data_IF_232189675325
#
_entry.id   IF_232189675325
#
_cell.length_a   1.000
_cell.length_b   1.000
_cell.length_c   1.000
_cell.angle_alpha   90.00
_cell.angle_beta   90.00
_cell.angle_gamma   90.00
#
_symmetry.space_group_name_H-M   'P 1'
#
loop_
_entity.id
_entity.type
_entity.pdbx_description
1 polymer ?
#
# COMPACT_ATOMS: atom_id res chain seq x y z
N UNK A 1 3.15 -22.17 -10.54
CA UNK A 1 3.58 -20.89 -10.48
C UNK A 1 4.90 -21.03 -9.34
N UNK A 2 5.98 -20.26 -9.03
CA UNK A 2 6.89 -20.23 -8.05
C UNK A 2 6.96 -18.29 -7.94
N UNK A 3 5.50 -17.98 -7.33
CA UNK A 3 5.99 -16.28 -6.98
C UNK A 3 6.72 -16.15 -6.10
N UNK A 4 7.26 -15.05 -6.12
CA UNK A 4 7.63 -14.06 -4.85
C UNK A 4 7.41 -12.71 -4.37
N UNK A 5 7.43 -12.39 -3.31
CA UNK A 5 7.14 -10.72 -2.82
C UNK A 5 8.18 -10.50 -2.54
N UNK A 6 8.70 -9.00 -2.99
CA UNK A 6 9.81 -8.05 -3.03
C UNK A 6 9.38 -7.22 -2.23
N UNK A 7 9.59 -6.85 -1.46
CA UNK A 7 9.26 -5.43 -0.92
C UNK A 7 10.56 -4.46 -1.22
N UNK A 8 9.89 -2.95 -1.46
CA UNK A 8 10.42 -2.10 -2.14
C UNK A 8 9.83 -1.27 -1.13
N UNK A 9 11.39 0.07 -0.99
CA UNK A 9 12.17 0.86 0.31
C UNK A 9 11.57 2.29 -0.98
N UNK A 10 10.61 2.95 -0.35
CA UNK A 10 10.16 4.08 -1.79
C UNK A 10 9.89 5.29 -0.74
N UNK A 11 10.48 5.38 0.59
CA UNK A 11 10.77 7.03 1.52
C UNK A 11 10.65 6.14 2.53
N UNK A 12 10.61 7.13 3.60
CA UNK A 12 10.62 7.52 5.25
C UNK A 12 9.55 8.11 5.99
N UNK A 13 8.71 7.82 6.44
CA UNK A 13 7.97 9.17 6.82
C UNK A 13 8.28 9.26 8.19
N UNK A 14 8.80 10.23 9.01
CA UNK A 14 8.24 10.12 10.59
C UNK A 14 6.79 11.15 11.40
N UNK A 15 6.67 9.94 11.82
CA UNK A 15 5.08 9.84 12.69
C UNK A 15 4.90 9.77 13.50
N UNK A 16 4.06 10.30 14.20
CA UNK A 16 2.96 10.33 15.52
C UNK A 16 2.68 8.52 15.28
N UNK A 17 3.17 7.77 15.95
CA UNK A 17 2.99 6.33 16.70
C UNK A 17 1.14 6.32 16.36
N UNK A 18 0.60 6.96 17.00
CA UNK A 18 -0.62 7.12 17.10
C UNK A 18 -1.59 6.83 15.97
N UNK A 19 -0.65 7.48 14.93
CA UNK A 19 -1.64 7.09 13.69
C UNK A 19 -1.45 6.11 12.91
N UNK A 20 -0.43 5.31 13.69
CA UNK A 20 -0.03 3.58 13.01
C UNK A 20 -1.08 2.33 14.18
N UNK A 21 -0.93 3.22 15.34
CA UNK A 21 -1.76 2.18 16.14
C UNK A 21 -2.67 2.81 16.98
N UNK A 22 -3.71 2.65 16.99
CA UNK A 22 -4.92 3.28 17.61
C UNK A 22 -4.58 3.61 19.28
N UNK A 23 -4.58 4.81 19.83
CA UNK A 23 -4.34 5.38 20.78
C UNK A 23 -3.72 4.39 21.48
N UNK A 24 -2.27 4.20 20.61
CA UNK A 24 -1.07 4.02 21.52
C UNK A 24 0.16 4.77 21.07
N UNK A 25 1.25 4.90 22.06
CA UNK A 25 2.61 5.60 21.16
C UNK A 25 2.06 7.06 20.89
N UNK A 26 1.13 7.77 21.93
CA UNK A 26 0.80 9.28 21.08
C UNK A 26 1.62 10.60 22.23
N UNK A 27 2.00 10.98 21.05
CA UNK A 27 3.70 11.65 21.15
C UNK A 27 4.74 11.11 20.76
N UNK A 28 5.30 9.81 20.63
CA UNK A 28 6.51 8.76 20.72
C UNK A 28 6.18 9.42 18.89
N UNK A 29 7.20 9.91 18.26
CA UNK A 29 7.80 9.70 16.87
C UNK A 29 8.26 8.26 16.90
N UNK A 30 8.05 7.98 15.31
CA UNK A 30 8.65 6.82 14.66
C UNK A 30 9.00 6.69 13.37
N UNK A 31 10.02 6.02 12.68
CA UNK A 31 9.92 6.04 11.39
C UNK A 31 9.03 5.02 10.82
N UNK A 32 8.32 5.29 9.83
CA UNK A 32 7.55 4.52 9.06
C UNK A 32 8.21 4.23 7.20
N UNK A 33 8.74 3.34 6.65
CA UNK A 33 9.21 2.98 5.46
C UNK A 33 7.61 3.34 4.75
N UNK A 34 7.79 4.40 3.80
CA UNK A 34 6.70 4.01 2.68
C UNK A 34 6.83 2.43 1.46
N UNK A 35 6.14 1.82 1.82
CA UNK A 35 6.61 0.74 0.83
C UNK A 35 5.26 0.12 -0.18
N UNK A 36 6.60 -0.42 -1.51
CA UNK A 36 5.77 -1.04 -2.62
C UNK A 36 6.08 -2.59 -2.69
N UNK A 37 5.54 -3.38 -3.44
CA UNK A 37 5.93 -4.93 -3.34
C UNK A 37 5.81 -5.72 -5.04
N UNK A 38 6.92 -5.52 -5.30
CA UNK A 38 7.11 -6.20 -6.57
C UNK A 38 6.67 -7.75 -6.56
N UNK A 39 5.97 -8.39 -7.14
CA UNK A 39 5.23 -9.61 -7.13
C UNK A 39 6.25 -10.13 -8.84
N UNK A 40 7.12 -11.56 -8.48
CA UNK A 40 7.82 -11.93 -9.50
C UNK A 40 7.22 -13.74 -10.01
N UNK A 41 7.65 -13.87 -11.32
CA UNK A 41 7.15 -15.73 -11.23
C UNK A 41 5.86 -15.89 -11.66
N UNK A 42 5.29 -14.74 -12.03
CA UNK A 42 3.86 -14.59 -13.09
C UNK A 42 4.67 -14.22 -14.11
N UNK A 43 4.05 -14.17 -15.53
CA UNK A 43 4.07 -14.06 -16.76
C UNK A 43 4.70 -13.23 -16.82
N UNK A 44 4.07 -11.58 -16.31
CA UNK A 44 4.64 -10.13 -15.99
C UNK A 44 4.80 -9.76 -14.81
N UNK A 45 5.85 -8.94 -14.05
CA UNK A 45 5.63 -8.75 -12.76
C UNK A 45 4.61 -7.77 -12.48
N UNK A 46 4.00 -7.99 -11.81
CA UNK A 46 3.35 -7.59 -10.42
C UNK A 46 3.78 -6.37 -9.79
N UNK A 47 3.10 -4.80 -9.88
CA UNK A 47 3.60 -3.75 -8.50
C UNK A 47 1.75 -4.04 -7.24
N UNK A 48 2.29 -3.87 -6.31
CA UNK A 48 1.48 -3.57 -5.34
C UNK A 48 1.48 -2.14 -4.64
N UNK A 49 1.21 -1.01 -4.61
CA UNK A 49 1.27 0.30 -3.90
C UNK A 49 2.67 0.79 -5.18
N UNK A 50 2.70 1.95 -5.60
CA UNK A 50 3.47 2.72 -6.54
C UNK A 50 4.32 3.85 -5.73
N UNK A 51 3.97 3.96 -4.23
CA UNK A 51 4.39 4.59 -2.98
C UNK A 51 4.19 6.30 -3.20
N UNK A 52 5.17 7.26 -2.41
CA UNK A 52 4.94 8.38 -2.49
C UNK A 52 5.29 9.18 -3.66
N UNK A 53 4.38 10.52 -3.55
CA UNK A 53 5.54 11.88 -4.11
C UNK A 53 7.23 11.88 -4.15
N UNK A 54 7.87 11.66 -5.03
CA UNK A 54 9.56 11.77 -5.42
C UNK A 54 9.84 12.62 -4.80
N UNK A 55 9.46 14.10 -4.02
CA UNK A 55 9.67 14.97 -3.83
C UNK A 55 9.45 15.50 -2.31
N UNK A 56 10.58 15.36 -1.51
CA UNK A 56 10.38 15.15 0.00
C UNK A 56 9.86 16.83 0.65
N UNK A 57 10.76 17.32 -0.35
CA UNK A 57 9.81 19.02 0.54
C UNK A 57 8.40 18.70 0.28
N UNK A 58 7.75 18.53 -1.05
CA UNK A 58 6.35 18.24 -1.24
C UNK A 58 5.97 17.19 0.11
N UNK A 59 6.42 16.47 0.24
CA UNK A 59 5.74 15.29 1.32
C UNK A 59 5.63 15.79 2.68
N UNK A 60 6.80 16.86 2.72
CA UNK A 60 7.13 17.19 4.43
C UNK A 60 6.23 18.57 4.25
N UNK A 61 6.18 19.31 3.58
CA UNK A 61 4.67 20.40 3.27
C UNK A 61 3.46 20.15 3.51
N UNK A 62 3.54 18.92 3.32
CA UNK A 62 1.85 18.28 3.15
C UNK A 62 0.80 17.73 3.61
N UNK A 63 2.19 16.53 4.54
CA UNK A 63 1.69 15.70 5.25
C UNK A 63 3.00 15.34 6.24
N UNK A 64 3.45 14.57 6.56
CA UNK A 64 4.53 14.49 7.76
C UNK A 64 5.69 14.68 7.06
N UNK A 65 6.95 14.80 8.03
CA UNK A 65 8.39 14.98 7.96
C UNK A 65 8.94 13.40 6.62
N UNK A 66 8.65 13.78 5.74
CA UNK A 66 9.13 12.71 4.32
C UNK A 66 10.69 13.19 4.04
N UNK A 67 11.37 11.85 4.01
CA UNK A 67 13.15 11.47 3.68
C UNK A 67 12.58 10.51 2.33
N UNK A 68 13.41 11.08 1.25
CA UNK A 68 13.47 9.94 0.20
C UNK A 68 14.85 10.39 -0.37
N UNK A 69 15.45 9.58 -1.18
CA UNK A 69 17.09 9.59 -1.80
C UNK A 69 16.53 9.28 -3.07
N UNK A 70 17.00 9.10 -4.03
CA UNK A 70 17.18 8.75 -5.72
C UNK A 70 17.12 7.27 -5.45
N UNK A 71 17.44 6.82 -4.52
CA UNK A 71 17.73 5.04 -4.62
C UNK A 71 16.64 4.69 -3.83
N UNK A 72 15.42 5.30 -3.44
CA UNK A 72 14.38 5.27 -3.09
C UNK A 72 13.35 5.27 -3.90
N UNK A 73 13.52 6.54 -5.10
CA UNK A 73 12.99 6.56 -6.29
C UNK A 73 12.16 5.30 -6.85
N UNK A 74 10.98 5.15 -7.29
CA UNK A 74 10.44 3.74 -7.54
C UNK A 74 11.07 3.22 -8.72
N UNK A 75 11.32 4.23 -9.49
CA UNK A 75 12.43 3.50 -10.93
C UNK A 75 13.38 2.92 -10.36
N UNK A 76 14.55 3.35 -9.80
CA UNK A 76 15.48 2.35 -8.91
C UNK A 76 15.43 1.39 -8.21
N UNK A 77 14.36 1.73 -7.41
CA UNK A 77 13.83 0.49 -6.35
C UNK A 77 13.48 -0.94 -7.38
N UNK A 78 12.54 -0.83 -8.54
CA UNK A 78 12.47 -1.48 -9.14
C UNK A 78 13.55 -2.17 -10.11
N UNK A 79 14.28 -1.26 -10.35
CA UNK A 79 15.98 -1.21 -11.59
C UNK A 79 16.73 -2.60 -10.46
N UNK A 80 16.64 -2.68 -9.25
CA UNK A 80 17.52 -3.10 -8.44
C UNK A 80 17.04 -4.51 -8.35
N UNK A 81 15.89 -4.85 -8.73
CA UNK A 81 15.07 -6.20 -9.29
C UNK A 81 15.05 -6.11 -10.72
N UNK A 82 16.37 -5.47 -11.35
CA UNK A 82 16.05 -5.58 -12.61
C UNK A 82 14.49 -5.64 -13.63
N UNK A 83 13.98 -5.00 -13.16
CA UNK A 83 12.47 -4.78 -13.60
C UNK A 83 12.74 -2.73 -14.10
N UNK A 84 12.03 -2.74 -15.47
CA UNK A 84 12.12 -1.41 -15.66
C UNK A 84 10.61 -0.77 -15.58
N UNK A 85 10.60 0.49 -15.23
CA UNK A 85 9.12 0.76 -14.93
C UNK A 85 7.93 0.64 -15.89
N UNK A 86 8.42 0.71 -17.37
CA UNK A 86 7.75 0.21 -18.63
C UNK A 86 7.51 -1.07 -18.65
N UNK A 87 8.02 -1.86 -18.02
CA UNK A 87 7.69 -3.47 -18.24
C UNK A 87 6.30 -3.90 -16.67
N UNK A 88 6.65 -2.97 -16.16
CA UNK A 88 4.87 -2.83 -15.17
C UNK A 88 3.80 -2.45 -15.82
N UNK A 89 3.18 -3.79 -16.43
CA UNK A 89 1.54 -3.63 -16.68
C UNK A 89 0.64 -3.61 -15.74
N UNK A 90 0.50 -4.14 -14.25
CA UNK A 90 -0.51 -4.33 -13.65
C UNK A 90 0.12 -3.75 -12.34
N UNK A 91 -0.48 -2.75 -11.45
CA UNK A 91 -0.47 -2.29 -10.35
C UNK A 91 -1.74 -2.38 -10.11
N UNK A 92 -1.90 -3.02 -8.77
CA UNK A 92 -2.89 -3.51 -7.39
C UNK A 92 -2.89 -2.40 -6.43
N UNK A 93 -3.27 -1.46 -6.35
CA UNK A 93 -3.36 -0.31 -5.36
C UNK A 93 -4.16 -0.75 -4.20
N UNK A 94 -3.64 -0.72 -3.19
CA UNK A 94 -4.37 -1.38 -1.87
C UNK A 94 -5.12 -0.17 -1.89
N UNK A 95 -5.26 1.23 -1.34
CA UNK A 95 -5.94 2.44 -1.51
C UNK A 95 -5.04 3.77 -1.76
N UNK A 96 -5.71 5.02 -2.15
CA UNK A 96 -5.73 6.03 -2.65
C UNK A 96 -5.27 6.89 -1.78
N UNK A 97 -4.45 6.60 -1.19
CA UNK A 97 -3.86 7.83 0.05
C UNK A 97 -2.35 8.26 -1.09
N UNK A 98 -1.91 9.30 -0.77
CA UNK A 98 -0.91 9.88 -1.41
C UNK A 98 0.28 9.43 -1.17
N UNK A 99 0.80 8.37 -0.58
CA UNK A 99 2.21 7.77 0.42
C UNK A 99 1.87 6.09 -1.09
N UNK A 100 0.94 5.79 -1.40
CA UNK A 100 0.77 4.76 -1.98
C UNK A 100 0.51 4.31 -3.55
N UNK A 101 0.38 5.55 -4.04
CA UNK A 101 -0.50 5.67 -5.81
C UNK A 101 0.17 7.06 -6.12
N UNK A 102 0.79 7.95 -5.86
CA UNK A 102 1.36 9.13 -6.40
C UNK A 102 2.58 8.41 -7.26
N UNK A 103 3.26 7.54 -7.47
CA UNK A 103 4.12 7.30 -8.30
C UNK A 103 3.47 6.15 -9.57
N UNK A 104 1.75 6.01 -9.54
CA UNK A 104 1.24 5.91 -10.66
C UNK A 104 1.61 5.90 -11.68
N UNK A 105 2.12 7.46 -11.48
CA UNK A 105 2.28 8.35 -12.98
C UNK A 105 3.18 8.33 -13.39
N UNK A 106 4.22 7.31 -13.45
CA UNK A 106 5.55 7.16 -13.59
C UNK A 106 5.50 5.89 -14.30
N UNK A 107 4.43 5.19 -14.19
CA UNK A 107 4.06 3.72 -14.94
C UNK A 107 3.12 3.75 -16.14
N UNK A 108 3.80 4.26 -17.44
CA UNK A 108 3.01 4.85 -18.37
C UNK A 108 2.63 3.83 -19.13
N UNK A 109 2.78 2.96 -19.03
CA UNK A 109 1.50 1.29 -19.51
C UNK A 109 1.10 0.57 -18.65
N UNK A 110 0.81 1.04 -16.97
CA UNK A 110 0.19 0.24 -16.20
C UNK A 110 -0.65 0.45 -16.11
N UNK A 111 -1.91 -0.48 -15.88
CA UNK A 111 -3.45 -0.65 -15.43
C UNK A 111 -3.35 -0.56 -13.98
N UNK A 112 -4.51 0.18 -13.40
CA UNK A 112 -4.30 0.32 -12.13
C UNK A 112 -5.44 -0.54 -11.38
N UNK A 113 -5.16 -1.62 -10.51
CA UNK A 113 -6.60 -2.53 -10.47
C UNK A 113 -6.94 -1.73 -8.82
N UNK A 114 -8.09 -0.70 -8.43
CA UNK A 114 -8.60 -0.49 -7.21
C UNK A 114 -10.13 -0.94 -7.16
N UNK A 115 -10.57 -0.76 -5.74
CA UNK A 115 -12.10 -1.20 -5.20
C UNK A 115 -12.68 -0.12 -5.54
N UNK A 116 -13.94 -0.35 -6.40
CA UNK A 116 -15.29 1.00 -6.37
C UNK A 116 -15.39 1.41 -4.99
N UNK A 117 -15.68 1.31 -3.97
CA UNK A 117 -15.64 1.82 -2.81
C UNK A 117 -14.76 2.51 -2.59
N UNK A 118 -12.96 2.49 -2.58
CA UNK A 118 -12.16 3.38 -2.68
C UNK A 118 -12.17 4.31 -3.44
N UNK A 119 -12.07 3.93 -4.65
CA UNK A 119 -12.17 5.36 -5.42
C UNK A 119 -13.34 6.10 -5.29
N UNK A 120 -14.56 5.63 -5.17
CA UNK A 120 -15.75 6.38 -4.73
C UNK A 120 -15.50 7.27 -3.39
N UNK A 121 -14.86 6.49 -2.61
CA UNK A 121 -14.39 7.82 -1.45
C UNK A 121 -13.70 8.41 -1.57
N UNK A 122 -12.52 8.55 -2.48
CA UNK A 122 -11.36 9.09 -2.55
C UNK A 122 -11.81 10.47 -3.37
N UNK A 123 -12.22 10.24 -4.31
CA UNK A 123 -13.02 11.49 -4.68
C UNK A 123 -13.84 12.24 -4.01
N UNK A 124 -14.57 12.28 -2.54
CA UNK A 124 -15.02 12.98 -2.01
C UNK A 124 -14.77 12.13 -0.73
N UNK A 125 -13.89 12.31 -0.17
CA UNK A 125 -13.75 11.57 1.32
C UNK A 125 -14.42 12.36 2.37
N UNK A 126 -14.65 12.34 3.41
CA UNK A 126 -14.67 13.11 4.98
C UNK A 126 -13.49 14.33 4.67
N UNK A 127 -13.81 15.41 5.17
CA UNK A 127 -13.42 16.19 6.05
C UNK A 127 -11.85 16.13 6.16
N UNK A 128 -12.14 15.26 7.36
CA UNK A 128 -10.78 14.91 8.10
C UNK A 128 -9.81 14.01 7.39
N UNK A 129 -10.11 13.24 6.28
CA UNK A 129 -9.30 12.28 5.49
C UNK A 129 -9.22 12.91 3.99
N UNK A 130 -9.78 14.44 3.98
CA UNK A 130 -9.68 14.64 2.39
C UNK A 130 -8.03 15.19 2.41
N UNK A 131 -7.08 15.64 3.30
CA UNK A 131 -5.99 15.62 3.16
C UNK A 131 -5.30 14.79 2.76
N UNK A 132 -5.45 13.42 3.77
CA UNK A 132 -4.68 12.45 2.93
C UNK A 132 -4.49 12.19 1.55
N UNK A 133 -6.01 12.06 0.92
CA UNK A 133 -6.47 11.91 -0.13
C UNK A 133 -5.85 13.42 -1.36
N UNK A 134 -5.54 14.78 -0.72
CA UNK A 134 -4.74 15.14 -1.26
C UNK A 134 -6.52 16.23 -2.53
N UNK A 135 -7.39 15.77 -1.76
CA UNK A 135 -8.57 16.20 -2.61
C UNK A 135 -8.51 17.79 -2.72
N UNK A 136 -7.70 18.68 -2.24
CA UNK A 136 -7.70 20.32 -1.77
C UNK A 136 -6.70 20.72 -2.63
N UNK A 137 -6.15 19.65 -3.34
CA UNK A 137 -4.27 19.63 -3.80
C UNK A 137 -5.00 19.91 -5.70
N UNK A 138 -4.25 20.16 -6.62
CA UNK A 138 -4.74 20.40 -8.22
C UNK A 138 -3.58 20.35 -8.86
N UNK A 139 -3.21 19.71 -9.81
CA UNK A 139 -3.97 18.09 -9.54
C UNK A 139 -4.43 17.15 -8.66
N UNK A 140 -5.32 16.72 -8.34
CA UNK A 140 -5.20 15.21 -7.51
C UNK A 140 -4.15 14.44 -8.02
N UNK A 141 -3.26 13.61 -7.46
CA UNK A 141 -1.99 12.44 -7.96
C UNK A 141 -3.09 11.47 -8.55
N UNK A 142 -4.60 10.72 -7.75
CA UNK A 142 -4.69 9.64 -8.20
C UNK A 142 -5.41 9.71 -9.57
N UNK A 143 -6.07 11.23 -9.67
CA UNK A 143 -6.71 11.44 -10.84
C UNK A 143 -5.97 11.52 -12.36
N UNK A 144 -4.37 11.80 -12.30
CA UNK A 144 -3.76 11.72 -13.46
C UNK A 144 -3.59 10.87 -14.25
N UNK A 145 -4.04 9.40 -13.39
CA UNK A 145 -4.21 8.04 -14.24
C UNK A 145 -4.89 7.40 -14.12
N UNK A 146 -6.40 8.29 -13.50
CA UNK A 146 -8.31 7.63 -13.79
C UNK A 146 -8.50 6.74 -14.80
N UNK A 147 -8.22 7.38 -15.97
CA UNK A 147 -8.47 6.48 -17.33
C UNK A 147 -7.98 5.25 -17.21
N UNK A 148 -7.27 4.71 -16.75
CA UNK A 148 -6.40 3.67 -16.89
C UNK A 148 -6.83 2.73 -15.50
N UNK A 149 -7.86 3.10 -15.13
CA UNK A 149 -8.16 2.21 -13.65
C UNK A 149 -9.09 1.41 -14.07
N UNK A 150 -8.85 0.25 -13.67
CA UNK A 150 -9.78 -1.02 -13.80
C UNK A 150 -10.65 -1.27 -12.19
N UNK A 151 -11.60 -0.87 -12.31
CA UNK A 151 -12.59 -0.82 -10.89
C UNK A 151 -13.25 -1.88 -10.88
N UNK A 152 -12.78 -2.61 -9.89
CA UNK A 152 -13.07 -4.33 -8.85
C UNK A 152 -14.33 -3.89 -8.22
N UNK A 153 -14.93 -4.84 -7.57
CA UNK A 153 -15.63 -5.60 -6.85
C UNK A 153 -15.55 -6.59 -6.21
N UNK A 154 -14.94 -6.36 -4.76
CA UNK A 154 -14.70 -8.08 -3.89
C UNK A 154 -13.86 -8.94 -4.42
N UNK A 155 -13.28 -9.84 -3.73
CA UNK A 155 -12.33 -10.80 -4.24
C UNK A 155 -12.21 -11.12 -6.01
N UNK A 156 -11.14 -10.81 -6.54
CA UNK A 156 -10.74 -10.90 -7.27
C UNK A 156 -9.47 -11.49 -7.81
N UNK A 157 -9.29 -12.68 -8.55
CA UNK A 157 -8.19 -13.32 -8.85
C UNK A 157 -7.55 -12.08 -10.27
N UNK A 158 -6.80 -11.86 -9.97
CA UNK A 158 -5.43 -11.25 -11.00
C UNK A 158 -5.00 -11.58 -11.86
N UNK A 159 -3.83 -12.77 -11.31
CA UNK A 159 -3.54 -14.13 -12.23
C UNK A 159 -3.59 -15.34 -11.38
N UNK A 160 -3.13 -15.88 -11.59
CA UNK A 160 -3.30 -17.63 -10.49
C UNK A 160 -2.68 -16.83 -9.79
N UNK A 161 -2.40 -17.39 -8.27
CA UNK A 161 -2.00 -17.20 -7.70
C UNK A 161 -1.60 -16.11 -6.59
N UNK A 162 -2.77 -14.70 -7.45
CA UNK A 162 -2.66 -13.69 -6.81
C UNK A 162 -4.03 -12.91 -6.91
N UNK A 163 -4.32 -12.70 -5.78
CA UNK A 163 -5.73 -11.85 -5.57
C UNK A 163 -6.05 -10.93 -4.84
N UNK A 164 -6.50 -10.05 -5.31
CA UNK A 164 -7.26 -8.69 -4.40
C UNK A 164 -8.23 -9.08 -3.38
N UNK A 165 -8.27 -8.81 -1.97
CA UNK A 165 -8.90 -9.09 -1.04
C UNK A 165 -9.40 -7.81 -0.50
N UNK A 166 -10.67 -7.55 -0.71
CA UNK A 166 -11.21 -6.54 0.12
C UNK A 166 -11.19 -6.29 1.96
N UNK A 167 -10.43 -5.09 2.49
CA UNK A 167 -10.20 -5.02 3.73
C UNK A 167 -10.17 -3.79 4.27
N UNK A 168 -11.49 -3.40 4.32
CA UNK A 168 -12.44 -2.45 4.95
C UNK A 168 -12.14 -2.02 6.34
N UNK A 169 -11.41 -1.06 6.62
CA UNK A 169 -11.39 -0.57 8.18
C UNK A 169 -10.20 1.17 8.30
N UNK A 170 -9.48 0.53 7.53
CA UNK A 170 -8.71 2.76 7.17
C UNK A 170 -9.36 3.03 6.25
N UNK A 171 -9.66 2.48 4.87
CA UNK A 171 -10.24 3.37 4.01
C UNK A 171 -11.52 2.32 3.85
N UNK A 172 -12.53 3.08 3.49
CA UNK A 172 -14.12 2.40 2.95
C UNK A 172 -13.37 0.92 2.00
N UNK A 173 -12.36 1.32 1.26
CA UNK A 173 -12.35 0.45 -0.05
C UNK A 173 -10.85 -0.29 0.04
N UNK A 174 -10.06 0.02 1.32
CA UNK A 174 -8.51 -1.01 1.52
C UNK A 174 -8.87 -2.08 0.77
N UNK A 175 -8.23 -2.85 0.08
CA UNK A 175 -7.71 -3.96 -0.34
C UNK A 175 -6.13 -4.43 0.01
N UNK A 176 -6.05 -6.04 0.26
CA UNK A 176 -4.86 -6.84 0.69
C UNK A 176 -4.52 -7.30 -0.90
N UNK A 177 -3.15 -7.80 -1.17
CA UNK A 177 -3.43 -8.42 -1.86
C UNK A 177 -2.41 -10.00 -1.33
N UNK A 178 -3.54 -10.99 -1.69
CA UNK A 178 -3.11 -12.46 -1.49
C UNK A 178 -2.38 -13.24 -2.20
N UNK A 179 -1.08 -13.58 -2.16
CA UNK A 179 0.26 -14.24 -2.83
C UNK A 179 0.07 -15.81 -2.24
N UNK A 180 0.04 -16.57 -3.86
CA UNK A 180 0.74 -17.82 -3.26
C UNK A 180 1.92 -18.58 -3.80
N UNK A 181 2.40 -18.36 -2.33
CA UNK A 181 4.74 -18.37 -2.54
C UNK A 181 4.71 -19.81 -2.31
N UNK A 182 5.92 -20.46 -2.83
CA UNK A 182 6.42 -21.82 -2.66
C UNK A 182 6.54 -21.72 -0.85
N UNK A 183 6.62 -20.26 0.03
CA UNK A 183 6.27 -20.84 1.77
C UNK A 183 4.96 -20.56 2.16
N UNK A 184 3.68 -20.81 1.91
CA UNK A 184 2.52 -20.19 2.17
C UNK A 184 2.11 -19.15 1.68
N UNK A 185 0.84 -19.24 2.19
CA UNK A 185 0.36 -17.91 1.44
C UNK A 185 -0.06 -16.49 2.07
N UNK A 186 0.93 -15.46 1.34
CA UNK A 186 1.21 -14.13 2.21
C UNK A 186 0.55 -12.67 2.12
N UNK A 187 -0.39 -12.05 2.45
CA UNK A 187 -1.24 -11.21 2.85
C UNK A 187 0.04 -9.78 3.05
N UNK A 188 -0.31 -9.30 1.59
CA UNK A 188 -0.16 -7.69 1.61
C UNK A 188 -1.22 -7.11 1.90
N UNK A 189 -1.06 -6.88 3.07
CA UNK A 189 -1.86 -6.11 4.23
C UNK A 189 -2.18 -4.17 4.14
N UNK A 190 -0.81 -3.71 3.63
CA UNK A 190 -0.66 -2.33 3.69
C UNK A 190 -0.89 -1.85 4.46
N UNK A 191 -2.18 -0.69 4.65
CA UNK A 191 -2.48 0.15 6.05
C UNK A 191 -3.77 -0.30 6.82
N UNK A 192 -4.48 -1.70 6.54
CA UNK A 192 -4.94 -2.75 7.41
C UNK A 192 -4.37 -2.66 8.82
N UNK A 193 -2.88 -3.04 8.66
CA UNK A 193 -1.94 -3.53 9.42
C UNK A 193 -0.24 -2.37 8.81
N UNK A 194 -0.47 -1.23 9.37
CA UNK A 194 0.67 -0.62 9.05
C UNK A 194 1.97 -1.22 9.57
N UNK A 195 1.92 -1.62 11.15
CA UNK A 195 2.80 -2.01 11.80
C UNK A 195 2.45 -3.92 11.97
N UNK A 196 3.78 -4.43 12.20
CA UNK A 196 3.17 -6.35 12.71
C UNK A 196 2.09 -6.23 14.27
N UNK A 197 2.83 -5.28 14.85
CA UNK A 197 2.19 -5.14 16.40
C UNK A 197 0.41 -4.99 16.21
N UNK A 198 -0.16 -4.19 15.02
CA UNK A 198 -1.18 -4.03 14.67
C UNK A 198 -2.30 -6.15 14.34
N UNK A 199 -1.59 -6.23 13.63
CA UNK A 199 -1.55 -8.08 13.84
C UNK A 199 -1.79 -8.93 14.42
N UNK A 200 -0.35 -9.09 15.41
CA UNK A 200 0.08 -9.60 16.64
C UNK A 200 -0.64 -9.12 17.56
N UNK A 201 -1.07 -8.19 17.80
CA UNK A 201 -1.40 -7.40 19.65
C UNK A 201 -2.71 -7.18 19.19
N UNK A 202 -3.77 -7.03 17.76
CA UNK A 202 -4.89 -7.02 17.62
C UNK A 202 -5.34 -5.28 18.02
N UNK A 203 -4.52 -4.68 17.50
CA UNK A 203 -4.24 -2.67 17.83
C UNK A 203 -5.09 -2.46 16.67
N UNK A 204 -6.00 -1.93 16.19
CA UNK A 204 -6.32 -1.06 14.81
C UNK A 204 -5.27 -0.04 14.51
N UNK A 205 -5.23 0.54 12.94
CA UNK A 205 -4.64 1.55 12.80
C UNK A 205 -5.11 2.50 13.13
N UNK A 206 -4.15 3.75 13.75
CA UNK A 206 -4.51 5.04 14.22
C UNK A 206 -5.69 5.51 13.02
N UNK A 207 -5.34 5.84 12.00
CA UNK A 207 -5.94 6.31 11.01
C UNK A 207 -7.30 5.83 10.64
N UNK A 208 -8.56 5.15 10.93
CA UNK A 208 -9.66 4.40 10.69
C UNK A 208 -10.41 5.19 10.73
N UNK A 209 -11.27 4.46 9.42
CA UNK A 209 -12.82 5.34 9.15
C UNK A 209 -13.77 4.11 9.80
N UNK A 210 -13.24 2.61 9.48
CA UNK A 210 -14.29 1.57 10.83
C UNK A 210 -14.15 0.65 11.71
N UNK A 211 -13.90 0.91 12.79
CA UNK A 211 -13.52 0.32 13.59
C UNK A 211 -14.02 -1.55 13.46
N UNK A 212 -15.14 -1.66 13.61
CA UNK A 212 -15.90 -2.85 13.35
C UNK A 212 -15.29 -3.77 11.99
N UNK A 213 -14.85 -2.74 11.10
CA UNK A 213 -14.99 -3.63 9.80
C UNK A 213 -13.20 -4.00 9.72
N UNK A 214 -12.51 -3.51 10.45
CA UNK A 214 -10.97 -3.56 10.67
C UNK A 214 -11.15 -4.76 11.09
N UNK A 215 -11.84 -5.22 12.45
CA UNK A 215 -11.82 -6.47 13.00
C UNK A 215 -12.19 -7.35 12.47
N UNK A 216 -13.26 -7.45 11.00
CA UNK A 216 -13.53 -8.59 10.89
C UNK A 216 -12.55 -8.82 9.41
N UNK A 217 -12.28 -7.80 8.68
CA UNK A 217 -11.08 -7.29 7.93
C UNK A 217 -10.02 -8.57 8.48
N UNK A 218 -9.53 -8.13 9.72
CA UNK A 218 -8.09 -8.53 10.46
C UNK A 218 -8.62 -10.78 10.51
N UNK A 219 -9.84 -10.61 11.48
CA UNK A 219 -10.12 -11.90 11.17
C UNK A 219 -10.24 -12.91 9.84
N UNK A 220 -10.44 -11.91 8.58
CA UNK A 220 -10.44 -12.47 7.61
C UNK A 220 -9.04 -12.82 6.67
N UNK A 221 -8.02 -11.79 6.64
CA UNK A 221 -6.62 -12.29 6.97
C UNK A 221 -6.20 -13.20 7.65
N UNK A 222 -6.62 -13.37 8.75
CA UNK A 222 -6.35 -14.74 9.69
C UNK A 222 -6.57 -16.14 9.06
N UNK A 223 -7.63 -16.06 8.37
CA UNK A 223 -8.22 -17.49 7.80
C UNK A 223 -7.61 -17.80 6.45
N UNK A 224 -7.06 -16.61 5.51
CA UNK A 224 -6.73 -16.63 4.38
C UNK A 224 -4.78 -16.89 4.50
N UNK A 225 -4.27 -16.20 5.09
CA UNK A 225 -2.56 -16.42 4.65
C UNK A 225 -1.99 -17.05 6.24
N UNK A 226 -1.03 -17.52 6.30
CA UNK A 226 0.02 -17.78 6.84
C UNK A 226 0.76 -16.57 7.18
N UNK A 227 1.04 -15.61 6.64
CA UNK A 227 2.02 -14.40 6.93
C UNK A 227 1.42 -13.45 6.51
N UNK A 228 1.98 -12.02 7.36
CA UNK A 228 1.15 -10.45 6.40
C UNK A 228 2.53 -9.73 6.22
N UNK A 229 2.60 -8.98 5.30
CA UNK A 229 3.17 -7.90 5.11
C UNK A 229 2.56 -6.86 5.34
N UNK A 230 3.09 -5.95 6.15
CA UNK A 230 2.49 -4.28 6.89
C UNK A 230 2.80 -2.93 5.64
N UNK A 231 2.07 -2.07 5.83
CA UNK A 231 2.48 -0.70 4.87
C UNK A 231 4.01 -0.42 5.22
N UNK A 232 4.02 -0.06 6.49
CA UNK A 232 4.71 0.75 6.65
C UNK A 232 6.17 0.29 8.44
N UNK A 233 6.26 -0.97 8.17
CA UNK A 233 7.19 -1.50 9.44
C UNK A 233 8.60 -1.81 8.70
N UNK A 234 9.59 -1.17 9.14
CA UNK A 234 11.00 -1.38 9.50
C UNK A 234 11.53 -2.76 8.99
N UNK A 235 10.75 -3.04 10.06
CA UNK A 235 11.20 -5.12 10.04
C UNK A 235 10.84 -5.82 8.68
N UNK A 236 9.59 -5.09 7.53
CA UNK A 236 10.10 -5.82 6.39
C UNK A 236 11.36 -5.18 5.21
N UNK A 237 11.61 -4.49 5.70
CA UNK A 237 13.56 -4.32 5.16
C UNK A 237 14.26 -4.77 5.55
N UNK A 238 13.75 -5.52 6.95
CA UNK A 238 15.05 -6.59 7.00
C UNK A 238 14.85 -8.36 6.77
N UNK A 239 13.84 -7.96 5.65
CA UNK A 239 13.49 -9.74 5.43
C UNK A 239 14.47 -9.91 4.54
N UNK A 240 15.69 -10.58 4.90
CA UNK A 240 16.87 -11.12 3.87
C UNK A 240 16.78 -11.60 2.57
N UNK A 241 15.08 -11.81 2.81
CA UNK A 241 15.20 -12.80 0.88
C UNK A 241 14.06 -12.71 0.71
N UNK A 242 13.01 -12.98 -0.46
CA UNK A 242 12.11 -12.95 -0.73
C UNK A 242 10.86 -13.91 -0.49
N UNK A 243 9.81 -13.48 0.42
CA UNK A 243 9.10 -13.97 0.58
C UNK A 243 8.13 -13.88 0.05
#
# INVERSE_FOLDING_TARGET
MNLTVHPLDLGTLNVDKSGLTLRRGVGTRVDAPCLGYLIKGAAEPILVDSGPCADPEWGTRHHNPFRGSSEQSLAHALERHGVAPEAIKTVIVSHLHWDHCYGNALLPGARFIVQRRELAYAIAPLPCDAPIYETQLHPVHFLRTLERFEVVDGDVDVVPGVRCIPLPGHTPGLQGVLVDTAHGRVMIASDHCPLYENFEQLVPTGIIHDLEAWYTSTARIRALADRILPGHDMRVLALERDV
#
